data_IF_259374324028
#
_entry.id   IF_259374324028
#
_cell.length_a   1.000
_cell.length_b   1.000
_cell.length_c   1.000
_cell.angle_alpha   90.00
_cell.angle_beta   90.00
_cell.angle_gamma   90.00
#
_symmetry.space_group_name_H-M   'P 1'
#
loop_
_entity.id
_entity.type
_entity.pdbx_description
1 polymer ?
#
# COMPACT_ATOMS: atom_id res chain seq x y z
N UNK A 1 12.19 59.75 -1.02
CA UNK A 1 13.34 59.66 -1.88
C UNK A 1 13.08 58.21 -2.60
N UNK A 2 13.53 58.34 -3.96
CA UNK A 2 13.48 56.80 -4.36
C UNK A 2 15.18 56.61 -4.87
N UNK A 3 15.02 55.11 -4.27
CA UNK A 3 16.20 54.49 -4.63
C UNK A 3 15.95 53.36 -5.78
N UNK A 4 15.95 53.33 -6.95
CA UNK A 4 16.40 52.85 -7.79
C UNK A 4 17.36 51.57 -8.05
N UNK A 5 17.37 50.50 -7.56
CA UNK A 5 18.35 49.52 -7.96
C UNK A 5 18.18 48.69 -9.13
N UNK A 6 18.89 49.00 -10.41
CA UNK A 6 18.82 48.10 -11.42
C UNK A 6 18.86 46.19 -11.48
N UNK A 7 18.47 45.58 -12.21
CA UNK A 7 18.88 44.48 -12.64
C UNK A 7 20.26 44.22 -13.69
N UNK A 8 20.97 43.77 -14.56
CA UNK A 8 21.04 42.84 -15.04
C UNK A 8 20.75 41.60 -15.73
N UNK A 9 19.69 41.38 -16.55
CA UNK A 9 19.37 40.20 -17.29
C UNK A 9 20.89 39.23 -17.72
N UNK A 10 21.00 38.57 -17.86
CA UNK A 10 21.87 38.20 -18.72
C UNK A 10 21.27 36.52 -19.28
N UNK A 11 21.46 36.52 -20.81
CA UNK A 11 20.66 35.98 -21.46
C UNK A 11 22.01 34.97 -22.54
N UNK A 12 21.86 33.97 -21.61
CA UNK A 12 22.74 33.35 -22.81
C UNK A 12 22.02 32.15 -24.09
N UNK A 13 21.74 32.68 -24.96
CA UNK A 13 21.66 31.76 -26.03
C UNK A 13 22.58 30.66 -26.41
N UNK A 14 22.03 29.30 -25.76
CA UNK A 14 23.00 28.49 -26.40
C UNK A 14 22.00 27.61 -27.41
N UNK A 15 22.71 27.87 -29.13
CA UNK A 15 21.93 27.26 -30.08
C UNK A 15 21.93 25.88 -30.51
N UNK A 16 20.51 25.34 -30.81
CA UNK A 16 20.87 23.38 -30.70
C UNK A 16 21.68 23.89 -32.44
N UNK A 17 22.35 22.18 -32.22
CA UNK A 17 22.96 21.95 -34.09
C UNK A 17 22.68 20.85 -33.95
N UNK A 18 21.88 20.60 -34.70
CA UNK A 18 20.82 19.25 -35.56
C UNK A 18 22.11 18.88 -36.80
N UNK A 19 22.47 17.64 -36.36
CA UNK A 19 23.19 17.05 -37.17
C UNK A 19 22.13 15.67 -37.89
N UNK A 20 21.54 15.31 -38.97
CA UNK A 20 21.37 14.22 -39.44
C UNK A 20 21.97 14.33 -40.73
N UNK A 21 22.85 13.20 -40.97
CA UNK A 21 22.86 12.05 -42.15
C UNK A 21 22.30 10.76 -41.72
N UNK A 22 21.78 10.57 -42.87
CA UNK A 22 21.16 8.77 -43.37
C UNK A 22 22.66 8.07 -44.21
N UNK A 23 22.33 7.01 -44.94
CA UNK A 23 22.20 5.74 -44.44
C UNK A 23 22.97 4.91 -45.00
N UNK A 24 24.01 3.67 -44.73
CA UNK A 24 24.64 2.43 -45.77
C UNK A 24 23.85 0.96 -45.37
N UNK A 25 23.69 0.96 -46.15
CA UNK A 25 22.88 -0.64 -46.61
C UNK A 25 23.96 -1.33 -47.21
N UNK A 26 23.25 -2.59 -47.59
CA UNK A 26 24.27 -3.88 -47.98
C UNK A 26 24.79 -5.13 -47.49
N UNK A 27 24.21 -6.08 -47.45
CA UNK A 27 24.63 -7.62 -47.70
C UNK A 27 25.54 -8.75 -46.24
N UNK A 28 24.79 -9.16 -45.55
CA UNK A 28 24.86 -10.65 -45.38
C UNK A 28 25.74 -11.34 -46.11
N UNK A 29 26.29 -13.01 -45.68
CA UNK A 29 24.78 -13.81 -45.03
C UNK A 29 25.40 -14.65 -43.97
N UNK A 30 24.14 -15.56 -43.34
CA UNK A 30 24.01 -17.21 -42.89
C UNK A 30 24.54 -17.25 -41.63
N UNK A 31 24.16 -17.20 -40.44
CA UNK A 31 23.02 -18.73 -40.06
C UNK A 31 22.57 -18.70 -38.48
N UNK A 32 21.47 -19.67 -39.29
CA UNK A 32 20.66 -20.09 -38.07
C UNK A 32 20.36 -19.51 -36.58
N UNK A 33 18.90 -19.62 -35.95
CA UNK A 33 18.39 -19.32 -34.83
C UNK A 33 19.01 -19.54 -33.64
N UNK A 34 18.35 -18.44 -33.16
CA UNK A 34 17.76 -18.62 -31.97
C UNK A 34 16.87 -17.55 -31.73
N UNK A 35 15.87 -17.78 -31.91
CA UNK A 35 14.48 -16.97 -31.16
C UNK A 35 14.56 -16.37 -29.76
N UNK A 36 15.43 -15.89 -29.78
CA UNK A 36 15.80 -15.25 -28.25
C UNK A 36 14.28 -14.15 -28.34
N UNK A 37 13.10 -14.72 -27.79
CA UNK A 37 11.88 -14.30 -27.96
C UNK A 37 12.48 -12.59 -26.95
N UNK A 38 12.37 -11.54 -27.58
CA UNK A 38 12.84 -10.75 -26.81
C UNK A 38 11.78 -9.71 -26.34
N UNK A 39 11.71 -10.06 -25.06
CA UNK A 39 11.22 -9.54 -23.48
C UNK A 39 11.99 -8.08 -23.01
N UNK A 40 12.00 -7.23 -24.19
CA UNK A 40 12.58 -6.19 -24.12
C UNK A 40 11.09 -5.19 -24.86
N UNK A 41 10.70 -4.07 -23.97
CA UNK A 41 9.27 -3.31 -24.34
C UNK A 41 8.01 -3.31 -24.14
N UNK A 42 7.54 -3.01 -22.82
CA UNK A 42 6.15 -2.56 -22.42
C UNK A 42 5.56 -3.62 -21.80
N UNK A 43 5.57 -3.77 -20.59
CA UNK A 43 4.12 -3.75 -19.32
C UNK A 43 5.29 -3.34 -18.20
N UNK A 44 5.50 -2.07 -18.10
CA UNK A 44 6.18 -1.25 -16.44
C UNK A 44 4.57 -1.31 -15.85
N UNK A 45 3.63 -1.50 -16.45
CA UNK A 45 2.13 -0.75 -15.96
C UNK A 45 0.95 -2.48 -16.07
N UNK A 46 1.15 -3.20 -15.87
CA UNK A 46 0.64 -4.66 -15.62
C UNK A 46 0.72 -4.67 -14.24
N UNK A 47 -0.37 -4.79 -13.94
CA UNK A 47 -0.76 -5.59 -12.03
C UNK A 47 -0.66 -7.06 -12.34
N UNK A 48 -0.01 -7.30 -11.00
CA UNK A 48 0.49 -8.72 -10.65
C UNK A 48 -0.43 -9.63 -11.68
N UNK A 49 -0.29 -10.62 -11.73
CA UNK A 49 -1.10 -11.56 -12.55
C UNK A 49 -1.12 -13.18 -11.85
N UNK A 50 -0.32 -13.12 -11.06
CA UNK A 50 -0.16 -14.51 -10.25
C UNK A 50 -0.04 -14.16 -8.53
N UNK A 51 0.08 -15.25 -7.47
CA UNK A 51 0.00 -15.04 -5.82
C UNK A 51 2.03 -14.72 -5.69
N UNK A 52 2.88 -15.24 -6.35
CA UNK A 52 4.36 -14.99 -6.76
C UNK A 52 4.35 -13.27 -6.98
N UNK A 53 3.77 -12.86 -8.44
CA UNK A 53 4.22 -11.45 -8.52
C UNK A 53 3.38 -10.50 -7.69
N UNK A 54 2.36 -11.26 -7.14
CA UNK A 54 1.71 -10.01 -5.84
C UNK A 54 2.75 -10.17 -4.45
N UNK A 55 3.02 -11.07 -3.92
CA UNK A 55 4.21 -11.54 -3.35
C UNK A 55 5.64 -10.77 -3.45
N UNK A 56 6.22 -10.54 -4.68
CA UNK A 56 7.10 -9.88 -4.96
C UNK A 56 7.22 -8.37 -4.95
N UNK A 57 5.97 -7.76 -5.72
CA UNK A 57 5.36 -6.72 -5.72
C UNK A 57 5.27 -5.91 -3.74
N UNK A 58 4.35 -6.64 -3.26
CA UNK A 58 4.18 -6.67 -1.86
C UNK A 58 5.47 -6.36 -1.15
N UNK A 59 6.71 -7.32 -1.56
CA UNK A 59 8.12 -7.41 -1.03
C UNK A 59 8.65 -6.13 -1.27
N UNK A 60 8.56 -5.65 -2.64
CA UNK A 60 8.96 -4.33 -2.96
C UNK A 60 8.72 -2.92 -2.81
N UNK A 61 6.63 -2.97 -2.05
CA UNK A 61 6.50 -1.72 -1.54
C UNK A 61 6.56 -1.37 -0.65
N UNK A 62 6.61 -2.92 0.46
CA UNK A 62 6.71 -3.03 1.83
C UNK A 62 8.47 -2.78 2.07
N UNK A 63 9.80 -3.03 1.72
CA UNK A 63 10.95 -2.58 1.73
C UNK A 63 10.72 -0.97 0.92
N UNK A 64 10.08 -0.30 1.12
CA UNK A 64 10.35 1.23 0.38
C UNK A 64 9.51 1.88 1.56
N UNK A 65 8.26 1.50 2.11
CA UNK A 65 7.86 1.93 3.51
C UNK A 65 8.72 1.44 4.58
N UNK A 66 9.36 0.57 4.64
CA UNK A 66 9.59 0.70 5.79
C UNK A 66 11.21 1.03 5.74
N UNK A 67 12.35 0.99 4.86
CA UNK A 67 13.16 2.16 4.60
C UNK A 67 12.70 3.39 4.30
N UNK A 68 11.58 4.11 4.40
CA UNK A 68 10.93 5.20 4.31
C UNK A 68 11.03 6.18 3.24
N UNK A 69 11.08 5.39 1.81
CA UNK A 69 11.21 5.75 0.61
C UNK A 69 10.19 6.45 -0.13
N UNK A 70 8.94 6.28 0.77
CA UNK A 70 7.54 6.92 -0.48
C UNK A 70 7.10 7.93 0.27
N UNK A 71 7.17 9.37 -0.13
CA UNK A 71 6.51 10.52 0.25
C UNK A 71 4.87 9.57 0.95
N UNK A 72 4.61 11.05 2.01
CA UNK A 72 3.46 10.72 2.92
C UNK A 72 2.84 11.93 3.09
N UNK A 73 1.35 11.54 3.12
CA UNK A 73 0.34 12.35 3.74
C UNK A 73 -0.84 11.66 4.41
N UNK A 74 -1.26 12.24 5.48
CA UNK A 74 -2.09 11.79 6.60
C UNK A 74 -3.04 12.52 7.16
N UNK A 75 -4.15 12.07 7.66
CA UNK A 75 -5.09 12.82 8.35
C UNK A 75 -5.94 12.05 9.52
N UNK A 76 -6.12 12.67 10.81
CA UNK A 76 -7.25 11.81 11.75
C UNK A 76 -8.73 12.43 11.43
N UNK A 77 -9.27 11.30 12.04
CA UNK A 77 -10.89 11.28 11.76
C UNK A 77 -11.13 11.15 13.66
N UNK A 78 -12.38 11.18 13.96
CA UNK A 78 -13.16 10.68 14.79
C UNK A 78 -14.66 11.22 15.07
N UNK A 79 -15.11 9.70 15.09
CA UNK A 79 -16.58 9.12 14.88
C UNK A 79 -16.76 8.89 16.79
N UNK A 80 -17.64 9.95 16.74
CA UNK A 80 -18.48 9.34 18.82
C UNK A 80 -16.89 9.32 19.61
N UNK A 81 -17.30 7.44 19.60
CA UNK A 81 -15.75 6.99 20.25
C UNK A 81 -15.18 5.89 19.24
N UNK A 82 -14.84 6.02 18.33
CA UNK A 82 -13.89 5.41 17.20
C UNK A 82 -13.51 6.94 16.84
N UNK A 83 -12.31 6.53 17.24
CA UNK A 83 -10.95 7.62 16.61
C UNK A 83 -10.13 6.88 15.15
N UNK A 84 -9.78 7.53 14.17
CA UNK A 84 -9.24 6.56 13.11
C UNK A 84 -8.10 7.39 12.31
N UNK A 85 -7.27 7.02 11.95
CA UNK A 85 -6.12 7.66 11.06
C UNK A 85 -5.72 7.41 9.64
N UNK A 86 -5.87 7.76 8.47
CA UNK A 86 -5.07 7.57 7.40
C UNK A 86 -4.03 8.04 7.08
N UNK A 87 -3.56 7.17 6.27
CA UNK A 87 -1.94 7.56 5.78
C UNK A 87 -1.97 6.92 4.37
N UNK A 88 -1.59 8.27 3.91
CA UNK A 88 -1.28 7.99 1.76
C UNK A 88 0.27 7.64 1.60
N UNK A 89 0.67 6.27 1.25
CA UNK A 89 1.95 6.58 0.54
C UNK A 89 2.08 7.00 -0.94
N UNK A 90 3.04 7.46 -1.42
CA UNK A 90 3.23 7.29 -2.95
C UNK A 90 4.34 7.66 -3.14
N UNK A 91 4.87 7.88 -4.59
CA UNK A 91 6.18 7.44 -5.21
C UNK A 91 5.46 8.47 -6.54
N UNK A 92 6.88 9.47 -7.09
CA UNK A 92 6.39 9.88 -8.24
C UNK A 92 4.92 10.74 -8.51
N UNK A 93 4.18 10.98 -7.37
CA UNK A 93 3.08 11.21 -7.54
C UNK A 93 1.53 9.65 -7.69
N UNK A 94 2.41 8.89 -7.65
CA UNK A 94 1.82 7.80 -7.67
C UNK A 94 1.41 6.92 -6.41
N UNK A 95 0.09 6.54 -6.22
CA UNK A 95 -0.42 5.88 -4.79
C UNK A 95 0.33 4.80 -4.67
N UNK A 96 0.99 4.00 -4.01
CA UNK A 96 1.64 3.07 -3.66
C UNK A 96 0.89 2.22 -2.82
N UNK A 97 0.38 3.00 -1.74
CA UNK A 97 -0.42 2.00 -0.34
C UNK A 97 -0.79 3.39 0.23
N UNK A 98 -2.07 2.82 0.99
CA UNK A 98 -3.08 3.50 1.88
C UNK A 98 -2.79 2.68 3.64
N UNK A 99 -2.56 3.00 4.38
CA UNK A 99 -2.72 2.84 5.17
C UNK A 99 -4.11 3.19 6.79
N UNK A 100 -5.06 2.50 6.66
CA UNK A 100 -6.18 2.64 7.60
C UNK A 100 -6.35 2.51 9.04
N UNK A 101 -6.34 2.84 10.07
CA UNK A 101 -6.75 2.46 11.55
C UNK A 101 -7.67 3.42 12.17
N UNK A 102 -8.40 2.55 12.31
CA UNK A 102 -9.88 3.06 13.63
C UNK A 102 -9.74 1.50 14.73
N UNK A 103 -10.66 2.43 15.56
CA UNK A 103 -10.35 1.69 16.78
C UNK A 103 -11.02 2.51 17.75
N UNK A 104 -11.88 1.69 18.62
CA UNK A 104 -12.11 2.14 20.16
C UNK A 104 -11.71 2.03 21.36
N UNK A 105 -12.16 1.84 22.67
CA UNK A 105 -11.42 1.18 23.71
C UNK A 105 -11.27 -0.45 24.12
N UNK A 106 -12.00 -0.87 23.21
CA UNK A 106 -11.80 -2.81 22.97
C UNK A 106 -11.74 -2.89 21.57
N UNK A 107 -11.53 -2.49 20.63
CA UNK A 107 -10.86 -2.68 19.48
C UNK A 107 -10.73 -2.24 18.57
N UNK A 108 -9.68 -2.47 17.62
CA UNK A 108 -9.02 -1.91 16.77
C UNK A 108 -9.19 -2.44 15.32
N UNK A 109 -9.12 -2.16 14.39
CA UNK A 109 -8.71 -2.23 12.90
C UNK A 109 -7.41 -2.20 12.24
N UNK A 110 -6.13 -2.64 11.30
CA UNK A 110 -5.25 -1.78 10.62
C UNK A 110 -5.95 -2.59 9.64
N UNK A 111 -5.96 -1.68 8.26
CA UNK A 111 -6.05 -2.10 6.29
C UNK A 111 -4.90 -1.28 6.23
N UNK A 112 -4.51 -2.35 5.51
CA UNK A 112 -3.23 -1.48 4.51
C UNK A 112 -3.19 -2.36 3.21
N UNK A 113 -3.93 -1.25 2.34
CA UNK A 113 -3.52 -1.66 0.66
C UNK A 113 -2.75 -1.47 0.03
N UNK A 114 -2.45 -2.11 -0.94
CA UNK A 114 -1.37 -1.90 -1.58
C UNK A 114 -1.30 -2.15 -3.50
N UNK A 115 -1.18 -0.98 -3.92
CA UNK A 115 -1.87 -0.61 -4.89
C UNK A 115 -0.84 -0.79 -6.44
N UNK A 116 -1.36 -1.16 -7.35
CA UNK A 116 -0.74 -0.82 -8.64
C UNK A 116 -2.02 -0.26 -9.66
N UNK A 117 -1.46 1.47 -10.19
CA UNK A 117 -2.45 0.92 -10.98
C UNK A 117 -3.43 1.87 -10.30
N UNK A 118 -3.75 2.25 -9.36
CA UNK A 118 -4.46 2.92 -8.53
C UNK A 118 -5.34 1.82 -7.86
N UNK A 119 -5.21 0.72 -8.40
CA UNK A 119 -5.87 -0.76 -8.02
C UNK A 119 -5.51 -1.77 -6.73
N UNK A 120 -5.78 -2.05 -5.92
CA UNK A 120 -5.73 -3.45 -4.81
C UNK A 120 -5.06 -4.13 -5.66
N UNK A 121 -4.13 -4.79 -5.46
CA UNK A 121 -3.52 -6.40 -5.91
C UNK A 121 -3.25 -7.00 -4.53
N UNK A 122 -3.56 -6.18 -3.24
CA UNK A 122 -2.80 -7.13 -1.98
C UNK A 122 -3.76 -6.38 -0.82
N UNK A 123 -4.45 -6.60 -0.54
CA UNK A 123 -4.94 -6.15 1.37
C UNK A 123 -4.28 -7.06 2.28
N UNK A 124 -4.18 -6.42 3.51
CA UNK A 124 -3.69 -7.00 4.96
C UNK A 124 -4.61 -6.36 5.76
N UNK A 125 -5.51 -7.22 6.28
CA UNK A 125 -6.05 -6.67 7.46
C UNK A 125 -6.10 -7.19 8.92
N UNK A 126 -6.05 -6.67 9.60
CA UNK A 126 -5.57 -7.19 11.06
C UNK A 126 -6.44 -6.51 12.01
N UNK A 127 -7.48 -7.14 12.67
CA UNK A 127 -8.26 -6.87 14.05
C UNK A 127 -8.20 -7.27 15.24
N UNK A 128 -8.09 -6.79 16.14
CA UNK A 128 -8.00 -6.86 17.28
C UNK A 128 -8.85 -6.47 18.32
N UNK A 129 -9.39 -7.64 19.22
CA UNK A 129 -10.44 -7.28 19.79
C UNK A 129 -9.89 -7.33 21.86
N UNK A 130 -9.61 -6.77 22.20
CA UNK A 130 -9.36 -6.51 23.65
C UNK A 130 -10.32 -6.69 25.03
N UNK A 131 -10.09 -7.93 25.69
CA UNK A 131 -11.25 -8.21 26.81
C UNK A 131 -10.11 -8.38 27.98
N UNK A 132 -10.84 -7.94 29.04
CA UNK A 132 -10.53 -8.81 30.37
C UNK A 132 -10.61 -10.58 30.33
N UNK A 133 -9.44 -10.88 30.90
CA UNK A 133 -9.06 -12.67 31.20
C UNK A 133 -9.05 -13.10 32.36
N UNK A 134 -9.84 -12.27 33.49
CA UNK A 134 -9.27 -12.63 34.47
C UNK A 134 -8.81 -11.76 35.85
N UNK A 135 -7.68 -12.32 36.68
CA UNK A 135 -6.90 -11.70 37.65
C UNK A 135 -8.17 -11.37 38.91
N UNK A 136 -7.63 -9.86 39.31
CA UNK A 136 -7.95 -9.30 40.74
C UNK A 136 -8.75 -7.70 40.20
N UNK A 137 -9.59 -7.38 40.42
CA UNK A 137 -9.20 -5.50 40.13
C UNK A 137 -8.46 -4.74 40.60
N UNK A 138 -7.45 -5.35 41.45
CA UNK A 138 -6.17 -4.51 41.12
C UNK A 138 -4.84 -4.97 40.70
N UNK A 139 -5.42 -6.20 40.22
CA UNK A 139 -3.98 -6.69 39.15
C UNK A 139 -4.92 -7.51 37.61
N UNK A 140 -5.97 -6.78 37.21
CA UNK A 140 -6.73 -7.64 35.94
C UNK A 140 -5.48 -8.41 34.63
N UNK A 141 -5.95 -8.95 34.50
CA UNK A 141 -5.15 -10.15 33.11
C UNK A 141 -6.28 -9.83 32.21
N UNK A 142 -5.71 -9.37 31.07
CA UNK A 142 -6.20 -9.26 29.83
C UNK A 142 -5.90 -10.29 28.36
N UNK A 143 -6.30 -10.04 27.70
CA UNK A 143 -6.08 -11.04 26.29
C UNK A 143 -6.86 -9.84 25.47
N UNK A 144 -5.87 -9.62 23.92
CA UNK A 144 -6.04 -9.31 22.88
C UNK A 144 -6.56 -10.51 21.82
N UNK A 145 -7.39 -10.98 21.53
CA UNK A 145 -7.74 -12.04 20.24
C UNK A 145 -7.38 -11.22 19.05
N UNK A 146 -6.71 -11.61 18.01
CA UNK A 146 -6.33 -10.92 17.23
C UNK A 146 -6.88 -12.05 15.69
N UNK A 147 -6.99 -11.16 14.51
CA UNK A 147 -7.68 -11.77 13.13
C UNK A 147 -6.57 -10.80 12.09
N UNK A 148 -5.84 -11.84 11.53
CA UNK A 148 -5.15 -11.17 10.46
C UNK A 148 -5.88 -11.88 9.44
N UNK A 149 -6.11 -10.89 8.16
CA UNK A 149 -6.96 -11.85 6.54
C UNK A 149 -5.56 -10.97 6.01
N UNK A 150 -5.57 -11.78 4.68
CA UNK A 150 -4.29 -11.52 3.57
C UNK A 150 -5.57 -11.56 2.47
N UNK A 151 -5.99 -10.87 1.69
CA UNK A 151 -6.87 -10.23 0.26
C UNK A 151 -5.63 -10.43 -1.11
N UNK A 152 -6.19 -11.51 -1.86
CA UNK A 152 -4.72 -11.15 -3.28
C UNK A 152 -5.63 -11.44 -4.68
N UNK A 153 -5.62 -10.20 -5.06
CA UNK A 153 -6.67 -9.64 -6.38
C UNK A 153 -5.46 -10.17 -7.64
N UNK A 154 -5.90 -10.37 -8.57
CA UNK A 154 -5.62 -10.10 -10.07
C UNK A 154 -6.99 -9.83 -10.83
N UNK A 155 -6.16 -8.54 -11.87
CA UNK A 155 -7.28 -8.15 -12.66
C UNK A 155 -8.33 -7.69 -11.66
N UNK A 156 -8.33 -6.98 -10.68
CA UNK A 156 -9.65 -6.58 -9.93
C UNK A 156 -10.60 -7.24 -9.35
N UNK A 157 -10.13 -8.96 -9.63
CA UNK A 157 -10.70 -9.74 -8.26
C UNK A 157 -10.22 -10.37 -7.84
N UNK A 158 -10.85 -10.89 -6.68
CA UNK A 158 -10.07 -11.93 -5.34
C UNK A 158 -10.28 -12.79 -5.93
N UNK A 159 -9.08 -13.48 -6.26
CA UNK A 159 -8.60 -14.74 -6.05
C UNK A 159 -8.30 -16.38 -5.00
N UNK A 160 -7.90 -15.21 -3.98
CA UNK A 160 -7.81 -16.31 -2.62
C UNK A 160 -7.77 -15.36 -1.70
N UNK A 161 -7.97 -15.87 -0.48
CA UNK A 161 -7.74 -15.05 0.89
C UNK A 161 -7.07 -16.29 2.03
N UNK A 162 -6.40 -15.32 2.83
CA UNK A 162 -5.77 -16.44 4.10
C UNK A 162 -6.04 -16.01 5.29
N UNK A 163 -6.35 -16.40 6.23
CA UNK A 163 -7.06 -16.13 7.44
C UNK A 163 -5.72 -17.03 8.78
N UNK A 164 -5.56 -16.14 9.73
CA UNK A 164 -4.67 -16.34 10.96
C UNK A 164 -5.07 -15.89 12.10
N UNK A 165 -5.55 -16.32 13.07
CA UNK A 165 -6.43 -16.22 14.30
C UNK A 165 -5.03 -16.78 15.49
N UNK A 166 -4.86 -15.96 16.01
CA UNK A 166 -4.26 -15.85 17.60
C UNK A 166 -4.85 -15.04 18.98
N UNK A 167 -4.21 -15.79 20.32
CA UNK A 167 -4.53 -14.89 21.24
C UNK A 167 -3.54 -14.63 21.98
N UNK A 168 -3.21 -13.52 22.54
CA UNK A 168 -1.66 -12.92 23.06
C UNK A 168 -2.55 -12.14 24.76
N UNK A 169 -2.20 -12.79 25.62
CA UNK A 169 -2.35 -12.78 26.95
C UNK A 169 -1.40 -11.85 27.72
N UNK A 170 -1.38 -10.85 28.60
CA UNK A 170 -1.07 -10.09 29.32
C UNK A 170 0.46 -10.73 29.73
N UNK A 171 -0.02 -12.22 30.62
CA UNK A 171 0.99 -13.10 30.98
C UNK A 171 2.09 -13.26 30.16
N UNK A 172 1.55 -13.76 28.95
CA UNK A 172 2.95 -14.19 27.80
C UNK A 172 2.47 -13.34 26.53
N UNK A 173 2.90 -12.30 26.14
CA UNK A 173 2.52 -11.39 25.24
C UNK A 173 3.41 -11.86 24.15
N UNK A 174 4.69 -12.49 24.15
CA UNK A 174 5.59 -12.95 23.40
C UNK A 174 5.07 -14.07 22.58
N UNK A 175 4.21 -15.17 23.07
CA UNK A 175 4.12 -16.52 22.67
C UNK A 175 2.44 -16.70 22.56
N UNK A 176 1.78 -16.29 21.01
CA UNK A 176 0.79 -16.52 20.70
C UNK A 176 -0.17 -18.31 21.14
N UNK A 177 -1.06 -18.12 21.67
CA UNK A 177 -1.77 -19.02 21.54
C UNK A 177 -3.29 -19.23 20.50
N UNK A 178 -3.36 -20.67 20.67
CA UNK A 178 -4.52 -20.67 19.78
C UNK A 178 -4.44 -20.61 18.50
N UNK A 179 -3.11 -20.78 17.95
CA UNK A 179 -2.98 -20.59 16.48
C UNK A 179 -3.17 -21.47 15.63
N UNK A 180 -4.52 -20.27 14.71
CA UNK A 180 -5.19 -21.07 13.41
C UNK A 180 -4.46 -20.27 12.76
N UNK A 181 -4.36 -21.22 11.06
CA UNK A 181 -3.67 -19.99 9.92
C UNK A 181 -4.06 -20.84 8.45
N UNK A 182 -4.29 -20.71 7.55
CA UNK A 182 -5.03 -21.54 6.63
C UNK A 182 -5.71 -20.64 5.89
N UNK A 183 -5.90 -21.12 4.30
CA UNK A 183 -6.79 -20.76 3.05
C UNK A 183 -8.35 -20.30 3.65
N UNK A 184 -8.76 -19.52 3.43
CA UNK A 184 -10.27 -19.06 3.80
C UNK A 184 -11.21 -20.05 3.01
N UNK A 185 -12.25 -20.43 3.65
CA UNK A 185 -13.22 -21.15 2.29
C UNK A 185 -14.14 -20.18 2.04
N UNK A 186 -14.27 -18.95 2.98
CA UNK A 186 -15.16 -17.71 2.18
C UNK A 186 -14.37 -16.47 2.11
N UNK A 187 -14.12 -16.15 1.32
CA UNK A 187 -13.30 -14.86 1.04
C UNK A 187 -14.47 -13.86 0.55
N UNK A 188 -14.67 -12.90 1.45
CA UNK A 188 -15.69 -11.37 1.76
C UNK A 188 -14.24 -10.30 1.50
N UNK A 189 -14.83 -9.46 0.83
CA UNK A 189 -14.12 -8.61 0.49
C UNK A 189 -15.13 -7.10 0.42
N UNK A 190 -16.45 -7.17 0.47
CA UNK A 190 -17.58 -6.63 -0.25
C UNK A 190 -17.24 -4.96 1.32
N UNK A 191 -17.05 -4.96 2.47
CA UNK A 191 -16.91 -3.83 3.32
C UNK A 191 -15.19 -3.48 2.99
N UNK A 192 -14.19 -4.44 2.84
CA UNK A 192 -12.85 -3.52 2.46
C UNK A 192 -12.88 -2.91 1.18
N UNK A 193 -13.71 -2.95 0.06
CA UNK A 193 -13.89 -2.42 -0.97
C UNK A 193 -14.59 -1.25 -0.89
N UNK A 194 -15.70 -1.31 0.11
CA UNK A 194 -16.23 -0.12 -0.04
C UNK A 194 -15.39 1.01 1.08
N UNK A 195 -14.80 0.66 2.03
CA UNK A 195 -13.90 1.17 3.42
C UNK A 195 -12.73 1.99 1.69
N UNK A 196 -12.40 0.91 0.82
CA UNK A 196 -11.21 1.55 -0.24
C UNK A 196 -11.65 2.94 -0.98
N UNK A 197 -12.88 2.76 -1.47
CA UNK A 197 -13.39 3.67 -2.41
C UNK A 197 -13.76 5.01 -1.15
N UNK A 198 -13.95 4.76 -0.33
CA UNK A 198 -14.62 6.05 0.39
C UNK A 198 -12.87 6.44 0.77
N UNK A 199 -11.82 6.05 1.09
CA UNK A 199 -10.28 6.09 1.64
C UNK A 199 -9.63 7.42 0.22
N UNK A 200 -10.36 6.96 -1.02
CA UNK A 200 -9.66 7.19 -2.10
C UNK A 200 -10.91 8.79 -2.42
N UNK A 201 -11.88 8.78 -2.16
CA UNK A 201 -12.36 10.03 -2.22
C UNK A 201 -11.76 10.79 -0.92
N UNK A 202 -11.75 10.77 -0.35
CA UNK A 202 -10.63 11.65 0.78
C UNK A 202 -9.40 11.94 1.22
N UNK A 203 -9.07 11.58 -0.12
CA UNK A 203 -7.38 11.48 -0.23
C UNK A 203 -6.78 13.13 -0.48
N UNK A 204 -7.30 13.96 -0.50
CA UNK A 204 -6.83 15.10 -0.46
C UNK A 204 -7.26 16.14 0.90
N UNK A 205 -8.19 15.34 1.75
CA UNK A 205 -8.07 15.57 3.40
C UNK A 205 -7.01 15.67 3.81
N UNK A 206 -6.60 16.88 4.73
CA UNK A 206 -5.41 17.44 5.54
C UNK A 206 -5.82 17.47 7.55
N UNK A 207 -4.78 16.75 8.33
CA UNK A 207 -5.10 17.62 9.22
C UNK A 207 -6.20 17.02 10.14
N UNK A 208 -6.97 17.18 10.69
CA UNK A 208 -7.95 16.34 11.81
C UNK A 208 -9.21 16.84 10.82
N UNK A 209 -10.12 16.42 10.86
CA UNK A 209 -11.57 15.82 9.60
C UNK A 209 -12.63 14.91 10.64
N UNK A 210 -14.15 15.49 10.10
CA UNK A 210 -15.24 15.27 10.76
C UNK A 210 -15.30 13.84 10.12
N UNK A 211 -15.84 12.90 10.67
CA UNK A 211 -16.37 11.20 10.24
C UNK A 211 -16.05 11.06 8.80
N UNK A 212 -15.26 10.08 8.04
CA UNK A 212 -15.17 9.74 7.12
C UNK A 212 -15.60 8.21 6.74
N UNK A 213 -15.76 7.08 8.31
CA UNK A 213 -16.08 6.21 7.74
C UNK A 213 -18.21 6.07 7.85
#
# INVERSE_FOLDING_TARGET
MKKLILLPSLVFLFSCEDKKKEPIDVHSPTDTSQQISSKDSLNKNNSPQTIEEIKAEYALVNNQLIGKKLDSASFDYECDEVSGNVVYYSSNGELKSIKHFHGDSHFSSVENYYLKNGKPFFIFQEETVWNFDGGTPEKPETKDDVEEKRFYYINDKLISCRDKKYTLRTKNQSKPENVSDGESKKCNDTELRKTFEMLLKNKEKKGKTDCIL
#
